data_IF_458728773719
#
_entry.id   IF_458728773719
#
_cell.length_a   1.000
_cell.length_b   1.000
_cell.length_c   1.000
_cell.angle_alpha   90.00
_cell.angle_beta   90.00
_cell.angle_gamma   90.00
#
_symmetry.space_group_name_H-M   'P 1'
#
loop_
_entity.id
_entity.type
_entity.pdbx_description
1 polymer ?
#
# COMPACT_ATOMS: atom_id res chain seq x y z
N UNK A 1 27.36 15.12 -22.30
CA UNK A 1 26.32 14.74 -21.37
C UNK A 1 25.36 14.88 -21.12
N UNK A 2 23.64 14.88 -22.24
CA UNK A 2 22.90 15.52 -21.86
C UNK A 2 21.72 15.33 -20.90
N UNK A 3 21.85 13.94 -20.77
CA UNK A 3 21.00 13.07 -19.81
C UNK A 3 20.57 13.76 -18.47
N UNK A 4 21.36 14.88 -17.83
CA UNK A 4 21.10 15.14 -16.69
C UNK A 4 20.20 16.60 -16.55
N UNK A 5 19.54 17.00 -17.97
CA UNK A 5 18.61 18.14 -18.46
C UNK A 5 17.25 17.90 -18.30
N UNK A 6 17.18 16.65 -18.35
CA UNK A 6 15.25 16.35 -17.99
C UNK A 6 15.50 15.77 -16.75
N UNK A 7 14.86 16.10 -15.62
CA UNK A 7 13.81 15.29 -14.54
C UNK A 7 13.10 14.42 -15.09
N UNK A 8 13.85 12.82 -15.15
CA UNK A 8 12.93 11.51 -15.42
C UNK A 8 11.47 11.62 -15.19
N UNK A 9 10.53 11.29 -15.40
CA UNK A 9 9.28 11.20 -15.54
C UNK A 9 9.08 11.68 -13.61
N UNK A 10 7.96 11.60 -13.51
CA UNK A 10 7.39 11.30 -11.75
C UNK A 10 7.41 9.82 -11.52
N UNK A 11 7.69 9.38 -10.32
CA UNK A 11 7.49 8.13 -10.36
C UNK A 11 6.39 7.27 -10.60
N UNK A 12 5.11 8.30 -9.77
CA UNK A 12 3.64 7.56 -10.24
C UNK A 12 3.22 7.63 -11.69
N UNK A 13 3.80 8.26 -12.71
CA UNK A 13 3.90 8.21 -14.19
C UNK A 13 4.69 6.53 -14.36
N UNK A 14 5.63 6.16 -14.06
CA UNK A 14 6.65 5.17 -14.24
C UNK A 14 6.16 4.08 -13.66
N UNK A 15 5.30 4.22 -12.44
CA UNK A 15 4.67 3.03 -12.07
C UNK A 15 3.28 2.96 -12.84
N UNK A 16 2.74 3.67 -13.08
CA UNK A 16 1.63 3.60 -14.46
C UNK A 16 1.62 2.72 -15.42
N UNK A 17 3.15 3.38 -16.10
CA UNK A 17 3.33 2.98 -17.71
C UNK A 17 3.61 1.78 -17.16
N UNK A 18 4.84 1.06 -15.88
CA UNK A 18 5.03 -0.32 -15.44
C UNK A 18 3.96 -1.37 -15.59
N UNK A 19 3.01 -1.03 -14.92
CA UNK A 19 1.47 -1.41 -14.71
C UNK A 19 0.62 -2.24 -15.91
N UNK A 20 0.75 -1.00 -17.03
CA UNK A 20 0.50 -1.30 -18.09
C UNK A 20 1.05 -2.24 -19.00
N UNK A 21 2.20 -2.22 -18.49
CA UNK A 21 3.20 -3.35 -19.86
C UNK A 21 3.19 -4.30 -18.72
N UNK A 22 2.42 -4.92 -17.50
CA UNK A 22 2.82 -6.24 -17.14
C UNK A 22 4.28 -5.92 -16.22
N UNK A 23 5.35 -5.42 -16.28
CA UNK A 23 6.15 -4.97 -15.05
C UNK A 23 6.46 -4.88 -13.42
N UNK A 24 5.22 -4.14 -12.86
CA UNK A 24 4.87 -3.87 -11.77
C UNK A 24 4.42 -5.01 -10.63
N UNK A 25 5.19 -5.60 -10.03
CA UNK A 25 4.57 -6.31 -8.82
C UNK A 25 4.53 -5.18 -7.36
N UNK A 26 3.67 -5.77 -6.07
CA UNK A 26 3.68 -5.94 -5.09
C UNK A 26 4.45 -6.76 -4.05
N UNK A 27 5.95 -6.46 -3.57
CA UNK A 27 6.30 -7.18 -2.65
C UNK A 27 5.44 -7.25 -0.93
N UNK A 28 5.04 -8.23 -0.17
CA UNK A 28 4.45 -8.58 0.83
C UNK A 28 5.32 -9.06 1.64
N UNK A 29 5.07 -8.76 3.15
CA UNK A 29 5.63 -9.86 4.31
C UNK A 29 6.74 -8.60 4.47
N UNK A 30 7.74 -7.91 4.03
CA UNK A 30 8.83 -7.66 4.08
C UNK A 30 8.88 -7.04 5.29
N UNK A 31 10.10 -6.61 6.35
CA UNK A 31 10.53 -6.14 6.94
C UNK A 31 9.81 -4.48 6.82
N UNK A 32 9.51 -4.05 7.99
CA UNK A 32 8.95 -2.41 7.68
C UNK A 32 10.35 -1.60 8.19
N UNK A 33 11.13 -2.25 8.19
CA UNK A 33 12.41 -1.37 8.51
C UNK A 33 13.54 -0.69 6.92
N UNK A 34 12.88 -2.32 6.13
CA UNK A 34 14.02 -2.44 4.93
C UNK A 34 13.59 -0.90 4.05
N UNK A 35 14.88 -0.44 3.20
CA UNK A 35 14.92 0.51 2.20
C UNK A 35 14.78 -0.08 1.04
N UNK A 36 14.62 0.59 0.16
CA UNK A 36 14.26 0.81 -1.41
C UNK A 36 15.65 -0.32 -1.51
N UNK A 37 16.88 0.46 -1.25
CA UNK A 37 17.69 -0.10 -2.16
C UNK A 37 17.94 -1.59 -1.39
N UNK A 38 17.57 -1.69 -0.30
CA UNK A 38 17.48 -3.34 0.24
C UNK A 38 17.07 -4.16 -0.55
N UNK A 39 15.75 -4.12 -1.26
CA UNK A 39 14.81 -4.55 -1.51
C UNK A 39 15.19 -4.62 -3.02
N UNK A 40 15.98 -3.83 -3.66
CA UNK A 40 16.32 -3.94 -5.23
C UNK A 40 16.99 -5.39 -4.53
N UNK A 41 18.59 -5.03 -3.93
CA UNK A 41 18.99 -5.83 -3.42
C UNK A 41 18.76 -7.40 -2.96
N UNK A 42 17.48 -7.81 -2.31
CA UNK A 42 16.77 -8.88 -1.77
C UNK A 42 16.42 -9.24 -3.44
N UNK A 43 15.99 -8.23 -4.28
CA UNK A 43 15.69 -8.87 -5.73
C UNK A 43 16.62 -9.26 -6.81
N UNK A 44 17.75 -8.60 -6.38
CA UNK A 44 19.15 -8.98 -7.80
C UNK A 44 19.49 -10.41 -7.13
N UNK A 45 19.75 -10.27 -5.93
CA UNK A 45 20.31 -11.60 -5.07
C UNK A 45 19.20 -12.70 -5.24
N UNK A 46 17.70 -12.91 -4.86
CA UNK A 46 17.20 -14.20 -5.12
C UNK A 46 16.68 -14.00 -6.82
N UNK A 47 16.72 -13.58 -7.52
CA UNK A 47 15.58 -13.70 -9.04
C UNK A 47 16.77 -12.84 -9.72
N UNK A 48 18.13 -12.74 -9.93
CA UNK A 48 19.12 -12.18 -10.91
C UNK A 48 18.45 -11.21 -11.34
N UNK A 49 17.55 -10.21 -11.09
CA UNK A 49 16.85 -9.11 -12.03
C UNK A 49 16.71 -8.05 -11.41
N UNK A 50 17.73 -7.06 -12.20
CA UNK A 50 17.21 -5.48 -11.72
C UNK A 50 16.00 -4.77 -11.64
N UNK A 51 15.41 -4.40 -10.19
CA UNK A 51 14.22 -3.59 -10.49
C UNK A 51 14.46 -2.04 -9.59
N UNK A 52 13.57 -1.25 -9.74
CA UNK A 52 13.36 -0.16 -8.96
C UNK A 52 12.44 -0.56 -8.25
N UNK A 53 12.42 -0.16 -7.23
CA UNK A 53 11.73 -0.15 -5.58
C UNK A 53 11.12 0.93 -4.63
N UNK A 54 9.62 1.11 -4.22
CA UNK A 54 9.19 1.87 -3.39
C UNK A 54 8.84 1.76 -2.53
N UNK A 55 8.91 1.27 -1.41
CA UNK A 55 8.28 0.91 0.02
C UNK A 55 6.98 1.86 -0.11
N UNK A 56 5.62 1.16 -0.09
CA UNK A 56 4.52 1.89 0.10
C UNK A 56 4.33 2.32 2.07
N UNK A 57 4.01 3.64 2.36
CA UNK A 57 4.19 4.29 2.81
C UNK A 57 3.00 3.37 4.33
N UNK A 58 3.65 3.29 5.04
CA UNK A 58 2.29 2.63 6.53
C UNK A 58 1.05 3.95 6.66
N UNK A 59 -0.10 3.04 6.85
CA UNK A 59 -1.20 3.88 7.18
C UNK A 59 -1.57 3.72 8.61
N UNK A 60 -2.77 4.25 8.93
CA UNK A 60 -3.54 4.02 10.24
C UNK A 60 -4.14 2.87 10.65
N UNK A 61 -4.06 2.29 9.13
CA UNK A 61 -5.03 0.37 9.00
C UNK A 61 -3.67 -0.28 8.36
N UNK A 62 -2.81 -0.13 8.35
CA UNK A 62 -1.22 -0.81 7.94
C UNK A 62 -0.96 -1.83 9.09
N UNK A 63 -0.57 -2.96 8.79
CA UNK A 63 0.24 -3.88 9.93
C UNK A 63 1.42 -3.13 10.26
N UNK A 64 1.62 -2.74 11.75
CA UNK A 64 3.01 -2.75 11.83
C UNK A 64 3.93 -3.71 12.34
N UNK A 65 3.64 -4.74 11.01
CA UNK A 65 4.75 -5.98 11.40
C UNK A 65 4.90 -6.50 9.93
N UNK A 66 4.47 -5.91 9.25
CA UNK A 66 5.15 -6.07 7.84
C UNK A 66 4.70 -5.10 6.91
N UNK A 67 6.00 -4.87 5.91
CA UNK A 67 5.87 -4.04 5.18
C UNK A 67 5.98 -4.63 3.85
N UNK A 68 5.18 -3.14 2.56
CA UNK A 68 4.76 -3.60 1.21
C UNK A 68 5.73 -2.71 0.26
N UNK A 69 6.02 -3.04 -0.67
CA UNK A 69 6.94 -2.48 -1.53
C UNK A 69 6.30 -2.15 -2.94
N UNK A 70 6.36 -1.32 -3.72
CA UNK A 70 6.50 -1.66 -5.28
C UNK A 70 7.68 -1.87 -5.89
N UNK A 71 8.04 -2.81 -7.09
CA UNK A 71 8.61 -2.84 -7.63
C UNK A 71 8.54 -2.99 -9.13
N UNK A 72 9.43 -1.97 -9.77
CA UNK A 72 8.91 -2.28 -11.30
C UNK A 72 10.42 -3.03 -11.65
N UNK A 73 10.01 -3.64 -12.50
CA UNK A 73 10.93 -4.79 -13.30
C UNK A 73 11.45 -4.36 -14.69
N UNK A 74 12.57 -4.72 -15.42
CA UNK A 74 12.92 -3.96 -16.51
C UNK A 74 11.95 -4.45 -17.78
N UNK A 75 11.72 -5.90 -17.98
CA UNK A 75 10.82 -6.25 -18.64
C UNK A 75 9.75 -7.31 -17.86
N UNK A 76 8.91 -7.41 -18.65
CA UNK A 76 7.41 -8.58 -18.21
C UNK A 76 8.03 -9.78 -18.11
N UNK A 77 9.04 -10.38 -18.95
CA UNK A 77 9.38 -11.92 -18.80
C UNK A 77 9.74 -12.11 -17.00
N UNK A 78 10.81 -10.46 -16.65
CA UNK A 78 11.61 -11.04 -15.54
C UNK A 78 10.44 -10.77 -13.76
N UNK A 79 9.86 -9.64 -14.17
CA UNK A 79 8.04 -9.86 -13.58
C UNK A 79 7.51 -11.36 -13.28
N UNK A 80 6.98 -11.83 -14.68
CA UNK A 80 6.59 -13.24 -14.24
C UNK A 80 7.23 -14.18 -14.12
N UNK A 81 8.57 -14.48 -14.25
CA UNK A 81 9.56 -15.34 -13.75
C UNK A 81 9.38 -14.86 -12.00
N UNK A 82 9.93 -13.25 -11.90
CA UNK A 82 9.87 -13.44 -10.22
C UNK A 82 8.35 -14.07 -9.34
N UNK A 83 7.74 -13.75 -10.27
CA UNK A 83 6.10 -14.41 -9.35
C UNK A 83 6.20 -15.84 -9.83
N UNK A 84 6.53 -16.58 -10.75
CA UNK A 84 5.93 -17.79 -11.09
C UNK A 84 7.10 -18.24 -9.88
N UNK A 85 8.62 -18.14 -9.66
CA UNK A 85 9.71 -18.57 -8.43
C UNK A 85 8.96 -18.32 -6.96
N UNK A 86 8.07 -17.62 -6.29
CA UNK A 86 7.68 -16.86 -5.40
C UNK A 86 6.30 -18.35 -5.12
N UNK A 87 5.26 -18.41 -6.02
CA UNK A 87 3.94 -19.41 -6.42
C UNK A 87 4.80 -20.30 -6.56
N UNK A 88 5.52 -21.31 -6.79
CA UNK A 88 6.16 -22.50 -7.02
C UNK A 88 7.49 -22.79 -6.10
N UNK A 89 7.80 -21.83 -5.52
CA UNK A 89 9.01 -21.70 -4.41
C UNK A 89 8.36 -20.85 -3.28
N UNK A 90 9.56 -20.81 -2.69
CA UNK A 90 9.48 -19.60 -1.16
C UNK A 90 11.05 -19.45 -0.89
N UNK A 91 11.06 -18.13 -1.22
CA UNK A 91 12.23 -17.05 -0.97
C UNK A 91 11.94 -16.50 0.57
N UNK A 92 12.70 -17.54 1.27
CA UNK A 92 13.23 -17.04 3.00
C UNK A 92 14.03 -15.84 2.63
N UNK A 93 13.29 -14.59 3.49
CA UNK A 93 14.59 -13.55 3.30
C UNK A 93 15.56 -14.10 5.00
N UNK A 94 16.61 -13.44 5.39
CA UNK A 94 17.52 -13.47 6.28
C UNK A 94 17.01 -13.07 7.72
N UNK A 95 15.99 -12.49 7.83
CA UNK A 95 14.96 -12.64 8.85
C UNK A 95 13.94 -13.60 9.08
N UNK A 96 14.41 -14.64 8.39
CA UNK A 96 12.80 -16.13 8.46
C UNK A 96 11.78 -15.52 8.02
N UNK A 97 11.45 -14.37 7.02
CA UNK A 97 10.31 -14.33 6.61
C UNK A 97 10.65 -14.36 5.34
N UNK A 98 8.99 -15.62 4.57
CA UNK A 98 8.55 -15.84 3.27
C UNK A 98 8.10 -14.54 2.40
N UNK A 99 8.90 -14.00 1.67
CA UNK A 99 8.78 -13.15 0.78
C UNK A 99 7.62 -13.50 0.10
N UNK A 100 6.48 -12.85 -0.31
CA UNK A 100 4.74 -12.63 -1.09
C UNK A 100 5.29 -11.55 -2.22
N UNK A 101 4.83 -12.12 -3.63
CA UNK A 101 4.52 -11.35 -4.04
C UNK A 101 3.10 -11.01 -5.35
N UNK A 102 2.47 -10.06 -5.24
CA UNK A 102 1.00 -9.73 -6.30
C UNK A 102 1.17 -9.12 -7.25
N UNK A 103 0.54 -9.08 -8.11
CA UNK A 103 0.72 -8.08 -9.42
C UNK A 103 0.57 -7.01 -8.98
N UNK A 104 1.31 -5.97 -9.17
CA UNK A 104 0.82 -4.82 -8.23
C UNK A 104 -0.14 -3.88 -9.19
N UNK A 105 -1.04 -3.00 -7.76
CA UNK A 105 -2.00 -2.11 -8.48
C UNK A 105 -1.17 -0.54 -8.57
N UNK A 106 -1.22 0.45 -9.02
CA UNK A 106 -0.98 1.48 -8.67
C UNK A 106 -2.20 2.12 -8.00
N UNK A 107 -2.10 2.81 -6.88
CA UNK A 107 -3.34 3.63 -6.62
C UNK A 107 -4.13 4.26 -7.61
N UNK A 108 -5.29 4.25 -7.88
CA UNK A 108 -5.76 5.18 -8.64
C UNK A 108 -5.71 6.48 -8.78
N UNK A 109 -5.29 6.84 -10.23
CA UNK A 109 -4.95 8.21 -10.67
C UNK A 109 -6.22 9.01 -10.55
N UNK A 110 -7.36 8.51 -10.44
CA UNK A 110 -8.67 9.33 -10.17
C UNK A 110 -8.21 10.54 -9.67
N UNK A 111 -8.27 11.73 -10.48
CA UNK A 111 -8.58 13.21 -10.14
C UNK A 111 -8.74 13.63 -8.65
N UNK A 112 -6.96 13.66 -7.85
CA UNK A 112 -7.59 14.12 -6.82
C UNK A 112 -7.88 15.38 -6.25
N UNK A 113 -8.94 15.12 -6.01
CA UNK A 113 -9.58 16.51 -5.49
C UNK A 113 -8.22 17.45 -4.87
N UNK A 114 -8.33 18.74 -5.58
CA UNK A 114 -7.36 19.52 -5.18
C UNK A 114 -7.61 20.18 -3.50
N UNK A 115 -8.77 19.49 -3.23
CA UNK A 115 -8.57 19.68 -1.67
C UNK A 115 -8.60 18.66 -1.20
N UNK A 116 -7.64 18.56 -0.08
CA UNK A 116 -7.87 17.65 0.97
C UNK A 116 -8.85 17.21 1.53
N UNK A 117 -9.30 15.65 1.72
CA UNK A 117 -10.09 15.48 2.74
C UNK A 117 -11.41 15.33 1.86
N UNK A 118 -11.45 15.46 0.67
CA UNK A 118 -13.01 15.62 -0.52
C UNK A 118 -12.46 14.20 -1.04
N UNK A 119 -13.51 13.29 -0.52
CA UNK A 119 -13.87 12.46 -1.54
C UNK A 119 -15.13 12.69 -2.75
N UNK A 120 -13.95 12.54 -3.98
CA UNK A 120 -15.02 12.96 -5.34
C UNK A 120 -15.91 11.71 -5.10
N UNK A 121 -16.97 12.31 -4.79
CA UNK A 121 -18.44 11.21 -5.42
C UNK A 121 -18.55 12.08 -6.79
N UNK A 122 -18.60 10.79 -8.39
CA UNK A 122 -19.10 11.16 -9.22
C UNK A 122 -20.26 11.30 -9.28
N UNK A 123 -20.51 12.43 -10.28
CA UNK A 123 -21.90 12.79 -9.73
C UNK A 123 -22.45 12.30 -11.10
N UNK A 124 -23.11 10.40 -10.63
CA UNK A 124 -23.82 9.94 -11.06
C UNK A 124 -25.05 11.11 -11.25
N UNK A 125 -26.16 10.76 -12.01
CA UNK A 125 -27.16 12.06 -12.62
C UNK A 125 -28.02 12.31 -11.87
N UNK A 126 -27.92 13.15 -10.25
CA UNK A 126 -28.88 13.50 -9.32
C UNK A 126 -29.39 14.76 -9.85
N UNK A 127 -31.37 14.10 -9.96
CA UNK A 127 -31.77 15.40 -10.49
C UNK A 127 -32.05 16.60 -9.97
N UNK A 128 -32.30 17.79 -10.34
CA UNK A 128 -32.21 18.85 -10.46
C UNK A 128 -31.89 19.74 -8.78
N UNK A 129 -30.96 19.31 -7.70
CA UNK A 129 -30.53 19.57 -6.76
C UNK A 129 -30.51 21.02 -6.66
N UNK A 130 -31.61 21.35 -5.59
CA UNK A 130 -31.76 22.94 -4.69
C UNK A 130 -30.16 23.09 -4.62
N UNK A 131 -30.13 24.17 -4.92
CA UNK A 131 -28.38 24.53 -4.48
C UNK A 131 -28.26 24.82 -3.16
N UNK A 132 -27.76 23.06 -2.50
CA UNK A 132 -27.56 23.04 -0.69
C UNK A 132 -26.16 23.73 -1.29
N UNK A 133 -25.97 24.87 -0.44
CA UNK A 133 -25.08 25.72 0.25
C UNK A 133 -23.79 25.25 1.21
N UNK A 134 -23.58 23.89 0.70
CA UNK A 134 -23.23 23.05 1.87
C UNK A 134 -21.69 23.90 2.15
N UNK A 135 -21.84 24.88 3.18
CA UNK A 135 -20.33 25.44 3.50
C UNK A 135 -19.81 24.82 4.82
N UNK A 136 -18.20 24.76 4.66
CA UNK A 136 -17.57 24.21 5.85
C UNK A 136 -17.54 24.35 6.73
N UNK A 137 -18.76 23.79 7.96
CA UNK A 137 -18.85 23.88 9.34
C UNK A 137 -19.31 22.92 10.36
N UNK A 138 -19.01 23.06 11.46
CA UNK A 138 -19.20 22.07 13.06
C UNK A 138 -20.81 22.17 12.77
N UNK A 139 -21.18 20.54 13.01
CA UNK A 139 -22.56 20.41 13.18
C UNK A 139 -23.17 20.97 14.74
N UNK A 140 -24.24 21.56 15.13
CA UNK A 140 -24.45 22.04 15.95
C UNK A 140 -25.14 20.61 16.90
N UNK A 141 -25.09 20.72 18.02
CA UNK A 141 -25.94 19.41 18.97
C UNK A 141 -27.21 19.27 18.32
N UNK A 142 -27.58 19.64 18.43
CA UNK A 142 -29.25 19.75 18.18
C UNK A 142 -29.73 19.50 16.82
N UNK A 143 -28.69 19.27 15.79
CA UNK A 143 -29.15 18.64 14.29
C UNK A 143 -28.58 17.28 14.48
N UNK A 144 -29.44 16.47 13.14
CA UNK A 144 -28.98 15.78 13.09
C UNK A 144 -28.11 15.11 12.37
N UNK A 145 -27.23 15.88 11.59
CA UNK A 145 -25.92 16.02 11.33
C UNK A 145 -25.05 15.64 12.25
N UNK A 146 -25.17 16.19 13.70
CA UNK A 146 -24.45 15.98 14.97
C UNK A 146 -24.47 14.34 15.18
N UNK A 147 -25.69 14.09 15.48
CA UNK A 147 -25.60 12.79 15.67
C UNK A 147 -25.68 11.69 14.44
N UNK A 148 -25.53 11.64 13.53
CA UNK A 148 -24.82 11.08 12.78
C UNK A 148 -23.32 11.40 13.09
N UNK A 149 -22.63 12.39 12.45
CA UNK A 149 -21.20 12.56 12.79
C UNK A 149 -20.92 11.86 14.07
N UNK A 150 -21.18 12.01 15.52
CA UNK A 150 -21.25 11.52 16.88
C UNK A 150 -21.18 9.65 16.69
N UNK A 151 -22.25 9.29 15.47
CA UNK A 151 -22.45 7.74 15.21
C UNK A 151 -20.93 7.28 14.70
N UNK A 152 -20.89 8.25 13.57
CA UNK A 152 -19.65 7.60 12.40
C UNK A 152 -18.06 8.05 13.45
N UNK A 153 -18.09 8.77 14.40
CA UNK A 153 -16.96 8.97 15.65
C UNK A 153 -16.92 7.45 16.09
N UNK A 154 -17.91 6.89 16.82
CA UNK A 154 -17.83 5.76 17.46
C UNK A 154 -17.82 4.67 16.73
N UNK A 155 -18.11 4.56 15.58
CA UNK A 155 -17.61 3.46 14.23
C UNK A 155 -16.08 3.84 13.71
N UNK A 156 -15.67 5.11 14.07
CA UNK A 156 -13.96 5.00 13.51
C UNK A 156 -13.40 4.71 15.10
N UNK A 157 -13.99 4.81 15.80
CA UNK A 157 -13.00 4.54 16.82
C UNK A 157 -13.28 3.44 17.59
N UNK A 158 -14.59 1.97 17.22
CA UNK A 158 -14.38 0.77 17.36
C UNK A 158 -13.61 0.17 16.17
N UNK A 159 -13.00 0.88 14.97
CA UNK A 159 -12.62 -0.10 13.77
C UNK A 159 -10.92 0.81 14.33
N UNK A 160 -10.72 1.41 15.21
CA UNK A 160 -9.32 1.46 15.44
C UNK A 160 -9.08 0.66 16.49
N UNK A 161 -10.00 0.66 17.54
CA UNK A 161 -9.65 -0.81 18.61
C UNK A 161 -9.07 -2.13 18.10
N UNK A 162 -10.02 -2.32 16.91
CA UNK A 162 -10.23 -3.77 16.52
C UNK A 162 -8.84 -3.80 15.82
N UNK A 163 -8.57 -3.18 15.07
CA UNK A 163 -7.33 -2.70 14.40
C UNK A 163 -6.01 -2.84 15.16
N UNK A 164 -5.96 -2.28 16.44
CA UNK A 164 -5.33 -2.43 17.57
C UNK A 164 -5.10 -3.70 18.36
N UNK A 165 -6.00 -4.44 18.69
CA UNK A 165 -6.31 -5.93 18.89
C UNK A 165 -5.60 -6.66 17.71
N UNK A 166 -6.15 -6.82 16.98
CA UNK A 166 -5.87 -8.06 15.41
C UNK A 166 -4.13 -7.32 15.66
N UNK A 167 -3.53 -6.40 15.81
CA UNK A 167 -2.14 -6.31 15.12
C UNK A 167 -1.16 -6.52 16.66
N UNK A 168 -1.56 -6.43 17.75
CA UNK A 168 -1.69 -7.24 19.24
C UNK A 168 -1.65 -8.39 18.77
N UNK A 169 -2.55 -9.52 18.55
CA UNK A 169 -2.53 -10.76 18.55
C UNK A 169 -1.36 -11.11 17.54
N UNK A 170 -1.38 -10.63 16.31
CA UNK A 170 -0.69 -10.97 15.12
C UNK A 170 0.52 -11.12 15.31
N UNK A 171 1.13 -10.04 16.27
CA UNK A 171 2.64 -9.61 16.79
C UNK A 171 3.24 -10.45 17.83
N UNK A 172 1.81 -11.10 18.92
CA UNK A 172 2.00 -12.27 19.53
C UNK A 172 2.59 -13.39 19.03
N UNK A 173 1.82 -13.95 17.71
CA UNK A 173 1.73 -14.84 16.80
C UNK A 173 3.17 -15.13 16.27
N UNK A 174 3.85 -14.37 15.70
CA UNK A 174 4.53 -13.50 15.46
C UNK A 174 6.04 -14.20 16.35
N UNK A 175 5.78 -13.64 17.17
CA UNK A 175 6.64 -14.16 18.46
C UNK A 175 6.61 -15.79 18.65
N UNK A 176 5.79 -16.24 18.99
CA UNK A 176 5.39 -17.35 19.31
C UNK A 176 5.83 -18.54 18.32
N UNK A 177 5.77 -17.91 17.25
CA UNK A 177 6.22 -18.78 15.81
C UNK A 177 7.85 -18.57 15.81
N UNK A 178 8.59 -17.48 15.79
CA UNK A 178 9.84 -17.63 15.88
C UNK A 178 10.45 -18.22 16.94
N UNK A 179 10.24 -17.92 18.22
CA UNK A 179 10.79 -18.80 19.31
C UNK A 179 10.42 -20.74 18.82
N UNK A 180 9.53 -20.73 18.12
CA UNK A 180 9.07 -22.12 17.99
C UNK A 180 10.14 -22.50 16.80
N UNK A 181 10.48 -21.56 15.89
CA UNK A 181 11.70 -22.17 14.94
C UNK A 181 13.41 -22.20 15.45
N UNK A 182 13.21 -21.19 16.22
CA UNK A 182 15.16 -21.27 16.54
C UNK A 182 14.82 -21.95 17.90
N UNK A 183 14.27 -22.66 18.58
CA UNK A 183 14.28 -24.16 19.28
C UNK A 183 14.69 -25.46 18.55
N UNK A 184 14.34 -25.57 17.23
CA UNK A 184 14.72 -26.93 16.62
C UNK A 184 15.83 -26.37 15.74
#
# INVERSE_FOLDING_TARGET
DRSKWFPGLPWEDRMEAAHKQGRLLLLENLDPRYSSSEIEDIVWSGFRESCTAKIVPHTSISSPHSGQAFVMFNSRDAADTAVTKLEEGCLMLPNGRPLVASWGSPPSSEKRSTFAGHLFIDKFKLQPQREAISTSHCSQPNTIEYDMAMEWCLMQTKCERMWKQLYKQHGDELKKMEATLKSK
#
